data_IF_204603453626
#
_entry.id   IF_204603453626
#
_cell.length_a   1.000
_cell.length_b   1.000
_cell.length_c   1.000
_cell.angle_alpha   90.00
_cell.angle_beta   90.00
_cell.angle_gamma   90.00
#
_symmetry.space_group_name_H-M   'P 1'
#
loop_
_entity.id
_entity.type
_entity.pdbx_description
1 polymer ?
#
# COMPACT_ATOMS: atom_id res chain seq x y z
N UNK A 1 -0.63 -15.62 -8.55
CA UNK A 1 -1.30 -15.29 -8.14
C UNK A 1 -1.27 -14.68 -6.95
N UNK A 2 -1.83 -12.86 -6.92
CA UNK A 2 -1.93 -12.19 -5.47
C UNK A 2 -3.23 -12.68 -4.23
N UNK A 3 -2.62 -13.46 -3.63
CA UNK A 3 -3.00 -14.02 -2.86
C UNK A 3 -4.00 -13.04 -2.11
N UNK A 4 -5.31 -13.38 -1.22
CA UNK A 4 -6.46 -12.80 -1.06
C UNK A 4 -6.76 -10.84 -1.13
N UNK A 5 -6.30 -11.06 -2.79
CA UNK A 5 -7.03 -9.78 -3.54
C UNK A 5 -8.02 -10.42 -4.30
N UNK A 6 -8.84 -8.80 -4.66
CA UNK A 6 -10.08 -9.49 -5.42
C UNK A 6 -10.04 -9.98 -6.69
N UNK A 7 -10.83 -10.59 -7.63
CA UNK A 7 -10.81 -11.35 -8.31
C UNK A 7 -12.32 -11.39 -9.21
N UNK A 8 -12.26 -10.80 -10.75
CA UNK A 8 -11.42 -10.04 -11.15
C UNK A 8 -11.50 -8.65 -10.79
N UNK A 9 -10.24 -7.91 -11.76
CA UNK A 9 -9.79 -6.31 -11.33
C UNK A 9 -10.11 -5.71 -12.58
N UNK A 10 -10.64 -4.50 -12.25
CA UNK A 10 -10.63 -2.99 -13.32
C UNK A 10 -9.04 -3.24 -13.70
N UNK A 11 -8.51 -3.20 -15.19
CA UNK A 11 -7.45 -3.51 -15.90
C UNK A 11 -6.48 -2.12 -14.82
N UNK A 12 -6.65 -1.23 -14.83
CA UNK A 12 -5.98 0.15 -13.90
C UNK A 12 -6.09 -0.62 -12.38
N UNK A 13 -6.06 -0.99 -11.85
CA UNK A 13 -6.59 -1.43 -10.60
C UNK A 13 -5.08 -2.73 -10.47
N UNK A 14 -5.41 -3.56 -11.60
CA UNK A 14 -4.47 -4.33 -11.81
C UNK A 14 -2.96 -3.90 -12.28
N UNK A 15 -2.95 -2.83 -12.70
CA UNK A 15 -1.10 -1.81 -13.12
C UNK A 15 -0.94 -1.47 -11.70
N UNK A 16 -2.24 -1.13 -11.27
CA UNK A 16 -1.56 -0.04 -9.36
C UNK A 16 -0.73 -1.00 -8.77
N UNK A 17 -1.55 -2.03 -8.70
CA UNK A 17 -0.88 -3.61 -7.65
C UNK A 17 0.80 -3.75 -8.54
N UNK A 18 0.69 -3.94 -9.88
CA UNK A 18 1.90 -4.41 -10.36
C UNK A 18 2.80 -3.29 -10.16
N UNK A 19 2.72 -1.90 -10.32
CA UNK A 19 3.38 -0.55 -10.25
C UNK A 19 3.87 -1.01 -9.17
N UNK A 20 2.82 -0.69 -7.76
CA UNK A 20 3.25 -1.07 -6.12
C UNK A 20 4.18 -2.65 -5.69
N UNK A 21 3.88 -3.52 -6.55
CA UNK A 21 4.71 -4.63 -6.30
C UNK A 21 6.10 -4.61 -6.58
N UNK A 22 6.46 -4.02 -7.86
CA UNK A 22 7.31 -4.15 -8.38
C UNK A 22 8.39 -2.85 -7.24
N UNK A 23 7.74 -1.69 -7.16
CA UNK A 23 8.38 -0.49 -6.67
C UNK A 23 8.71 -1.05 -5.00
N UNK A 24 7.63 -1.99 -4.35
CA UNK A 24 8.08 -2.45 -2.91
C UNK A 24 8.57 -3.36 -3.29
N UNK A 25 9.54 -4.29 -4.05
CA UNK A 25 10.48 -5.18 -4.15
C UNK A 25 11.58 -4.52 -4.28
N UNK A 26 11.77 -3.76 -5.47
CA UNK A 26 12.88 -2.82 -5.38
C UNK A 26 13.48 -2.22 -4.04
N UNK A 27 12.38 -1.30 -3.79
CA UNK A 27 13.07 -0.32 -1.86
C UNK A 27 12.95 -1.53 -1.06
N UNK A 28 12.29 -2.66 -0.76
CA UNK A 28 12.90 -3.83 0.15
C UNK A 28 13.21 -4.97 0.16
N UNK A 29 13.55 -5.18 -1.11
CA UNK A 29 14.19 -6.45 -1.27
C UNK A 29 13.52 -7.59 -1.55
N UNK A 30 12.16 -7.24 -1.65
CA UNK A 30 11.97 -8.57 -1.30
C UNK A 30 9.90 -8.36 -1.65
N UNK A 31 9.39 -9.04 -2.77
CA UNK A 31 7.42 -8.68 -2.77
C UNK A 31 6.80 -8.05 -1.41
N UNK A 32 6.01 -7.43 -1.70
CA UNK A 32 5.04 -7.28 -0.20
C UNK A 32 3.87 -8.41 0.21
N UNK A 33 3.62 -8.41 0.98
CA UNK A 33 2.55 -9.72 1.45
C UNK A 33 1.13 -9.12 1.47
N UNK A 34 0.15 -9.76 0.48
CA UNK A 34 -0.91 -9.32 0.78
C UNK A 34 -1.67 -9.47 1.36
N UNK A 35 -2.06 -8.66 2.33
CA UNK A 35 -3.03 -8.90 3.59
C UNK A 35 -4.41 -8.29 3.60
N UNK A 36 -5.38 -9.25 4.41
CA UNK A 36 -6.52 -8.16 4.56
C UNK A 36 -6.25 -8.13 6.11
N UNK A 37 -7.13 -7.00 6.59
CA UNK A 37 -6.82 -6.15 7.74
C UNK A 37 -8.31 -6.67 8.58
N UNK A 38 -8.30 -6.64 9.78
CA UNK A 38 -9.68 -6.48 10.43
C UNK A 38 -9.87 -5.26 11.01
N UNK A 39 -8.51 -4.30 11.01
CA UNK A 39 -8.88 -2.74 11.10
C UNK A 39 -9.19 -2.20 10.24
N UNK A 40 -10.73 -1.35 10.02
CA UNK A 40 -11.46 -0.75 9.79
C UNK A 40 -11.07 1.10 9.26
N UNK A 41 -10.97 1.30 8.00
CA UNK A 41 -11.09 2.42 7.68
C UNK A 41 -11.79 2.95 7.03
N UNK A 42 -12.89 3.82 7.48
CA UNK A 42 -14.17 3.87 7.24
C UNK A 42 -14.26 4.94 5.90
N UNK A 43 -12.96 5.73 5.30
CA UNK A 43 -13.17 6.43 4.50
C UNK A 43 -12.89 6.04 3.06
N UNK A 44 -12.09 4.94 3.37
CA UNK A 44 -12.39 3.73 2.11
C UNK A 44 -13.41 3.87 1.23
N UNK A 45 -13.85 3.08 1.97
CA UNK A 45 -15.53 2.82 1.54
C UNK A 45 -16.46 4.05 0.68
N UNK A 46 -16.48 5.17 1.55
CA UNK A 46 -16.70 5.99 1.18
C UNK A 46 -16.19 6.61 0.14
N UNK A 47 -15.16 7.06 0.02
CA UNK A 47 -14.19 7.18 -1.59
C UNK A 47 -15.04 6.23 -2.59
N UNK A 48 -14.84 4.89 -2.47
CA UNK A 48 -15.28 4.25 -3.44
C UNK A 48 -16.70 4.64 -3.71
N UNK A 49 -17.87 5.00 -2.69
CA UNK A 49 -18.84 5.22 -3.06
C UNK A 49 -19.24 6.69 -3.71
N UNK A 50 -18.37 7.85 -3.29
CA UNK A 50 -18.24 9.17 -4.21
C UNK A 50 -18.23 8.84 -5.09
N UNK A 51 -16.74 8.32 -5.45
CA UNK A 51 -15.97 8.70 -6.62
C UNK A 51 -16.18 7.79 -7.78
N UNK A 52 -16.50 6.43 -7.34
CA UNK A 52 -16.28 5.34 -8.11
C UNK A 52 -14.68 4.66 -8.12
N UNK A 53 -13.91 5.22 -7.59
CA UNK A 53 -12.48 5.00 -7.77
C UNK A 53 -11.99 3.94 -6.81
N UNK A 54 -11.34 3.23 -7.07
CA UNK A 54 -10.76 1.87 -6.32
C UNK A 54 -9.29 2.55 -5.49
N UNK A 55 -9.28 1.66 -4.41
CA UNK A 55 -7.78 2.44 -3.41
C UNK A 55 -7.06 1.04 -3.15
N UNK A 56 -5.86 1.52 -3.36
CA UNK A 56 -4.64 0.63 -2.65
C UNK A 56 -4.08 1.05 -1.19
N UNK A 57 -3.97 0.40 -0.31
CA UNK A 57 -3.42 0.85 1.03
C UNK A 57 -2.01 0.07 1.20
N UNK A 58 -1.56 0.85 1.44
CA UNK A 58 0.42 0.91 1.28
C UNK A 58 0.69 0.61 3.15
N UNK A 59 0.94 -0.46 3.84
CA UNK A 59 1.83 -0.39 5.43
C UNK A 59 3.39 -0.18 5.11
N UNK A 60 3.39 0.58 6.05
CA UNK A 60 4.79 1.46 6.40
C UNK A 60 4.80 0.95 7.67
N UNK A 61 4.31 1.04 8.52
CA UNK A 61 4.08 0.91 9.74
C UNK A 61 4.38 -0.39 10.34
N UNK A 62 6.09 -0.26 11.44
CA UNK A 62 6.13 -2.06 11.93
C UNK A 62 5.75 -2.29 13.15
N UNK A 63 5.76 -3.43 13.59
CA UNK A 63 5.49 -4.23 15.03
C UNK A 63 5.93 -3.40 15.84
N UNK A 64 6.79 -2.82 16.14
CA UNK A 64 7.70 -2.17 16.65
C UNK A 64 7.46 -0.82 17.25
N UNK A 65 6.54 -0.16 15.90
CA UNK A 65 6.35 1.42 16.47
C UNK A 65 4.75 1.50 17.08
N UNK A 66 3.86 0.46 17.79
CA UNK A 66 3.56 0.86 19.49
C UNK A 66 2.34 1.94 18.75
N UNK A 67 1.96 1.33 17.81
CA UNK A 67 0.66 2.42 16.86
C UNK A 67 -0.20 2.61 18.17
N UNK A 68 -0.92 3.48 18.81
CA UNK A 68 -2.01 4.07 19.95
C UNK A 68 -1.41 3.91 21.18
N UNK A 69 -0.22 2.97 21.77
CA UNK A 69 0.16 2.73 22.76
C UNK A 69 1.62 3.47 23.18
N UNK A 70 2.38 3.86 24.22
CA UNK A 70 3.22 4.22 25.11
C UNK A 70 4.45 4.02 24.14
N UNK A 71 5.65 5.23 23.69
CA UNK A 71 6.70 5.10 23.04
C UNK A 71 6.13 4.82 22.00
N UNK A 72 5.00 5.71 21.25
CA UNK A 72 4.74 5.18 20.12
C UNK A 72 5.97 5.87 18.73
N UNK A 73 6.03 5.25 17.97
CA UNK A 73 7.27 6.03 16.93
C UNK A 73 7.27 5.57 15.77
N UNK A 74 7.68 6.22 14.93
CA UNK A 74 7.92 5.95 13.04
C UNK A 74 9.38 5.74 12.68
N UNK A 75 9.93 4.74 12.06
CA UNK A 75 11.63 4.66 11.53
C UNK A 75 11.51 5.45 10.70
N UNK A 76 12.65 6.76 10.71
CA UNK A 76 13.03 6.82 9.45
C UNK A 76 13.38 6.67 8.69
N UNK A 77 14.23 5.31 8.61
CA UNK A 77 14.34 4.29 7.13
C UNK A 77 13.25 4.36 6.54
N UNK A 78 12.00 3.81 7.37
CA UNK A 78 10.90 3.50 6.54
C UNK A 78 10.11 4.85 6.37
N UNK A 79 10.55 6.61 6.94
CA UNK A 79 9.93 7.23 6.15
C UNK A 79 10.74 7.69 4.78
N UNK A 80 11.93 7.15 5.00
CA UNK A 80 12.49 7.83 3.77
C UNK A 80 12.58 6.39 2.22
N UNK A 81 12.44 5.16 2.46
CA UNK A 81 11.60 4.59 2.18
C UNK A 81 10.86 4.62 1.27
N UNK A 82 9.69 5.50 2.30
CA UNK A 82 8.09 5.16 2.01
C UNK A 82 8.18 6.27 0.81
N UNK A 83 9.32 7.39 1.06
CA UNK A 83 8.87 8.76 0.12
C UNK A 83 9.60 8.17 -1.50
N UNK A 84 10.79 7.31 -1.44
CA UNK A 84 10.86 6.44 -2.44
C UNK A 84 10.11 5.61 -2.90
N UNK A 85 9.08 4.71 -2.20
CA UNK A 85 8.55 4.03 -2.80
C UNK A 85 7.39 4.54 -3.62
N UNK A 86 6.77 5.81 -3.02
CA UNK A 86 5.65 6.32 -3.55
C UNK A 86 5.95 7.52 -4.98
N UNK A 87 7.03 7.88 -4.99
CA UNK A 87 7.63 8.24 -6.47
C UNK A 87 7.85 7.58 -6.98
N UNK A 88 8.35 6.12 -7.26
CA UNK A 88 8.20 5.15 -8.05
C UNK A 88 7.25 4.89 -8.53
N UNK A 89 5.88 4.71 -7.81
CA UNK A 89 4.98 3.98 -7.59
C UNK A 89 4.08 5.13 -8.86
N UNK A 90 4.33 6.36 -8.34
CA UNK A 90 3.72 7.69 -9.37
C UNK A 90 4.36 7.48 -10.44
N UNK A 91 5.77 7.28 -10.86
CA UNK A 91 6.02 7.49 -12.58
C UNK A 91 6.05 6.19 -13.29
N UNK A 92 6.11 4.99 -12.41
CA UNK A 92 5.63 3.64 -13.00
C UNK A 92 4.05 3.60 -13.29
N UNK A 93 3.37 4.93 -12.97
CA UNK A 93 1.85 4.57 -13.60
C UNK A 93 2.13 5.39 -14.27
N UNK A 94 2.66 6.79 -14.59
CA UNK A 94 2.32 7.69 -15.91
C UNK A 94 3.20 7.47 -17.23
N UNK A 95 4.19 6.38 -16.55
CA UNK A 95 4.80 5.79 -17.82
C UNK A 95 4.00 4.94 -18.86
#
# INVERSE_FOLDING_TARGET
>A
HKSNSPHPYPQILEKAFDSAEKSVTEIFGSPPLYLREGGSIPIIGKFKKVTGLDSILIGLALSTDNMHAPNESFSLKMMENGIKLYQKILESLVS
#
